data_IF_233958600524
#
_entry.id   IF_233958600524
#
_cell.length_a   1.000
_cell.length_b   1.000
_cell.length_c   1.000
_cell.angle_alpha   90.00
_cell.angle_beta   90.00
_cell.angle_gamma   90.00
#
_symmetry.space_group_name_H-M   'P 1'
#
loop_
_entity.id
_entity.type
_entity.pdbx_description
1 polymer ?
#
# COMPACT_ATOMS: atom_id res chain seq x y z
N UNK A 1 3.08 -9.89 -34.37
CA UNK A 1 2.16 -9.48 -33.47
C UNK A 1 2.02 -10.00 -32.23
N UNK A 2 2.19 -9.24 -30.92
CA UNK A 2 2.34 -9.41 -29.80
C UNK A 2 0.80 -9.05 -29.08
N UNK A 3 0.59 -10.54 -28.66
CA UNK A 3 -0.81 -10.08 -27.89
C UNK A 3 -0.64 -9.19 -26.73
N UNK A 4 -1.39 -7.33 -26.92
CA UNK A 4 -1.77 -6.66 -25.52
C UNK A 4 -2.16 -7.47 -24.12
N UNK A 5 -1.31 -8.04 -23.09
CA UNK A 5 -2.17 -8.49 -22.35
C UNK A 5 -2.97 -7.37 -21.85
N UNK A 6 -4.42 -8.04 -21.29
CA UNK A 6 -5.64 -7.22 -20.84
C UNK A 6 -5.59 -6.41 -19.47
N UNK A 7 -4.89 -5.50 -19.08
CA UNK A 7 -4.47 -4.74 -18.18
C UNK A 7 -5.86 -4.29 -17.26
N UNK A 8 -5.89 -5.19 -16.55
CA UNK A 8 -7.35 -5.36 -15.73
C UNK A 8 -6.68 -4.42 -14.59
N UNK A 9 -7.86 -3.75 -13.81
CA UNK A 9 -7.24 -3.40 -12.45
C UNK A 9 -6.88 -4.38 -11.67
N UNK A 10 -6.00 -4.38 -10.86
CA UNK A 10 -5.22 -5.75 -9.92
C UNK A 10 -6.74 -6.18 -8.91
N UNK A 11 -6.94 -7.09 -8.41
CA UNK A 11 -7.83 -7.50 -7.62
C UNK A 11 -7.78 -6.70 -6.25
N UNK A 12 -8.83 -6.34 -5.86
CA UNK A 12 -9.32 -5.64 -4.87
C UNK A 12 -8.11 -6.03 -3.79
N UNK A 13 -8.21 -7.32 -3.34
CA UNK A 13 -7.11 -7.88 -2.32
C UNK A 13 -5.45 -7.78 -2.41
N UNK A 14 -5.33 -8.28 -3.95
CA UNK A 14 -3.82 -7.59 -4.56
C UNK A 14 -3.36 -6.53 -4.50
N UNK A 15 -4.56 -5.05 -4.72
CA UNK A 15 -4.10 -3.73 -4.63
C UNK A 15 -4.09 -3.35 -2.50
N UNK A 16 -4.99 -3.95 -1.68
CA UNK A 16 -5.13 -4.34 0.00
C UNK A 16 -3.29 -4.31 0.48
N UNK A 17 -3.14 -5.84 -0.40
CA UNK A 17 -1.75 -6.26 0.31
C UNK A 17 -0.24 -5.82 -0.39
N UNK A 18 -0.58 -5.14 -1.28
CA UNK A 18 0.77 -4.51 -2.01
C UNK A 18 0.53 -3.01 -1.35
N UNK A 19 -0.70 -2.43 -0.67
CA UNK A 19 -0.16 -1.30 0.28
C UNK A 19 0.61 -2.17 1.71
N UNK A 20 -0.16 -2.84 2.14
CA UNK A 20 0.62 -3.47 3.39
C UNK A 20 1.94 -3.55 2.89
N UNK A 21 3.03 -4.38 2.01
CA UNK A 21 3.88 -5.00 1.68
C UNK A 21 4.83 -3.42 2.04
N UNK A 22 4.21 -2.66 0.88
CA UNK A 22 4.72 -0.98 0.75
C UNK A 22 5.10 -0.26 1.87
N UNK A 23 4.05 -0.85 2.85
CA UNK A 23 4.08 -0.30 4.19
C UNK A 23 4.92 -0.39 5.43
N UNK A 24 4.91 -2.22 5.15
CA UNK A 24 5.57 -2.85 6.05
C UNK A 24 7.04 -2.38 5.60
N UNK A 25 7.47 -2.24 4.63
CA UNK A 25 9.20 -1.85 3.78
C UNK A 25 9.56 -0.60 4.53
N UNK A 26 8.29 0.73 4.00
CA UNK A 26 8.40 2.08 4.49
C UNK A 26 8.27 2.08 6.25
N UNK A 27 8.18 1.40 7.47
CA UNK A 27 7.76 1.52 8.85
C UNK A 27 9.38 0.60 8.53
N UNK A 28 9.78 -0.04 8.57
CA UNK A 28 11.33 -1.12 8.97
C UNK A 28 12.54 0.03 8.57
N UNK A 29 12.21 0.94 7.75
CA UNK A 29 13.35 1.54 7.09
C UNK A 29 13.65 2.96 8.26
N UNK A 30 12.17 3.54 8.47
CA UNK A 30 12.30 5.10 9.10
C UNK A 30 11.57 4.88 9.77
N UNK A 31 10.93 3.99 10.76
CA UNK A 31 9.86 3.72 11.32
C UNK A 31 8.53 4.27 11.39
N UNK A 32 7.44 4.35 12.48
CA UNK A 32 6.10 4.59 11.95
C UNK A 32 6.31 6.02 12.19
N UNK A 33 6.81 7.05 12.90
CA UNK A 33 6.98 8.50 12.99
C UNK A 33 7.82 9.37 12.12
N UNK A 34 8.74 8.40 11.26
CA UNK A 34 9.66 8.66 10.05
C UNK A 34 8.73 8.30 8.53
N UNK A 35 7.82 7.65 8.92
CA UNK A 35 7.35 7.04 7.49
C UNK A 35 5.57 7.87 7.28
N UNK A 36 5.12 8.59 6.05
CA UNK A 36 3.94 9.61 5.48
C UNK A 36 3.57 8.48 4.75
N UNK A 37 2.26 8.64 4.25
CA UNK A 37 1.43 8.27 3.39
C UNK A 37 1.59 8.40 2.12
N UNK A 38 2.39 9.57 1.47
CA UNK A 38 2.74 9.80 0.29
C UNK A 38 4.14 8.80 0.23
N UNK A 39 5.00 8.78 1.05
CA UNK A 39 5.63 7.84 0.85
C UNK A 39 5.25 6.36 0.62
N UNK A 40 4.64 6.11 1.37
CA UNK A 40 4.11 4.35 1.23
C UNK A 40 3.54 4.31 -0.26
N UNK A 41 2.38 5.66 -0.48
CA UNK A 41 1.88 5.53 -1.98
C UNK A 41 2.70 5.70 -3.03
N UNK A 42 4.02 6.36 -2.97
CA UNK A 42 5.15 5.95 -3.81
C UNK A 42 5.86 4.69 -3.88
N UNK A 43 5.92 4.37 -2.58
CA UNK A 43 6.27 3.28 -2.73
C UNK A 43 5.58 1.59 -2.84
N UNK A 44 4.22 1.72 -2.91
CA UNK A 44 2.97 1.29 -3.84
C UNK A 44 2.74 1.17 -5.19
N UNK A 45 3.64 2.62 -6.10
CA UNK A 45 3.59 3.06 -6.95
C UNK A 45 1.94 2.71 -7.43
N UNK A 46 1.33 4.03 -6.05
CA UNK A 46 -0.05 4.53 -6.09
C UNK A 46 -0.52 5.82 -6.00
N UNK A 47 -1.57 6.24 -6.05
CA UNK A 47 -1.57 7.86 -5.78
C UNK A 47 -2.30 7.41 -3.99
N UNK A 48 -2.09 8.66 -3.35
CA UNK A 48 -1.91 8.75 -1.79
C UNK A 48 -3.49 8.60 -1.62
N UNK A 49 -4.21 9.12 -2.52
CA UNK A 49 -6.00 9.29 -2.29
C UNK A 49 -6.04 7.60 -2.32
N UNK A 50 -5.37 6.94 -2.86
CA UNK A 50 -6.15 5.11 -3.27
C UNK A 50 -5.99 4.48 -1.90
N UNK A 51 -4.95 4.79 -1.14
CA UNK A 51 -4.43 4.50 0.48
C UNK A 51 -5.60 4.75 1.28
N UNK A 52 -6.49 6.13 0.78
CA UNK A 52 -7.68 6.36 1.70
C UNK A 52 -9.26 5.37 1.33
N UNK A 53 -8.57 4.57 0.35
CA UNK A 53 -10.01 3.80 -0.38
C UNK A 53 -10.11 2.47 1.03
N UNK A 54 -8.54 1.74 1.50
CA UNK A 54 -8.73 1.29 2.20
C UNK A 54 -7.73 0.97 3.66
N UNK A 55 -7.33 2.06 3.74
CA UNK A 55 -7.07 2.40 5.06
C UNK A 55 -7.31 4.33 5.58
N UNK A 56 -8.00 4.51 6.77
CA UNK A 56 -8.90 5.64 7.13
C UNK A 56 -7.58 6.22 7.59
N UNK A 57 -6.49 5.36 8.21
CA UNK A 57 -5.53 6.34 8.53
C UNK A 57 -4.23 5.30 8.65
N UNK A 58 -3.10 6.60 9.09
CA UNK A 58 -1.53 5.46 8.90
C UNK A 58 -1.81 4.95 10.02
N UNK A 59 -1.98 4.66 11.58
CA UNK A 59 -2.56 4.22 12.96
C UNK A 59 -3.59 2.73 11.96
N UNK A 60 -4.35 3.24 10.83
CA UNK A 60 -5.03 2.27 11.13
C UNK A 60 -4.64 1.08 9.99
N UNK A 61 -3.57 2.10 9.36
CA UNK A 61 -2.73 0.73 8.39
C UNK A 61 -1.83 -0.20 9.52
N UNK A 62 -1.11 0.84 10.19
CA UNK A 62 -0.04 0.02 11.40
C UNK A 62 -0.80 -1.15 11.47
N UNK A 63 -1.92 -0.78 12.54
CA UNK A 63 -3.07 -2.33 13.13
C UNK A 63 -3.04 -3.22 11.76
N UNK A 64 -3.46 -2.86 10.99
CA UNK A 64 -4.01 -3.87 10.08
C UNK A 64 -2.53 -5.00 9.62
N UNK A 65 -1.62 -4.47 9.74
CA UNK A 65 0.06 -4.99 8.90
C UNK A 65 0.15 -5.96 10.79
N UNK A 66 -0.02 -5.41 12.16
CA UNK A 66 -0.37 -6.05 13.52
C UNK A 66 -1.27 -6.94 13.41
N UNK A 67 -2.29 -7.07 12.75
CA UNK A 67 -3.40 -8.17 12.44
C UNK A 67 -2.89 -9.34 11.71
N UNK A 68 -2.01 -9.07 10.58
CA UNK A 68 -1.94 -9.62 9.40
C UNK A 68 -1.10 -10.63 9.82
N UNK A 69 -0.15 -10.26 10.68
CA UNK A 69 1.41 -11.26 11.80
C UNK A 69 1.01 -11.16 12.45
#
# INVERSE_FOLDING_TARGET
MLAKAKRGRPAEKDRRENILDAALQCFVERGFYGTTIPEIATQASIASGTIYHYFDSKEALVNALFRHW
#
